data_IF_477282588822
#
_entry.id   IF_477282588822
#
_cell.length_a   1.000
_cell.length_b   1.000
_cell.length_c   1.000
_cell.angle_alpha   90.00
_cell.angle_beta   90.00
_cell.angle_gamma   90.00
#
_symmetry.space_group_name_H-M   'P 1'
#
loop_
_entity.id
_entity.type
_entity.pdbx_description
1 polymer ?
#
# COMPACT_ATOMS: atom_id res chain seq x y z
N UNK A 1 0.88 0.44 22.79
CA UNK A 1 0.50 -0.34 21.35
C UNK A 1 -0.96 -1.24 21.15
N UNK A 2 -1.45 -0.86 20.23
CA UNK A 2 -2.93 -1.70 19.84
C UNK A 2 -2.38 -2.60 18.79
N UNK A 3 -1.72 -3.45 18.84
CA UNK A 3 -1.71 -4.56 17.20
C UNK A 3 -3.22 -5.29 17.22
N UNK A 4 -4.25 -5.23 17.85
CA UNK A 4 -5.48 -5.48 16.95
C UNK A 4 -6.30 -4.80 16.09
N UNK A 5 -5.35 -3.28 15.90
CA UNK A 5 -5.53 -2.52 14.89
C UNK A 5 -4.58 -2.14 13.63
N UNK A 6 -3.99 -3.13 13.74
CA UNK A 6 -2.73 -3.34 12.91
C UNK A 6 -3.55 -3.49 11.58
N UNK A 7 -4.38 -3.92 11.18
CA UNK A 7 -5.37 -4.83 10.60
C UNK A 7 -5.98 -3.80 9.64
N UNK A 8 -6.75 -2.82 10.60
CA UNK A 8 -8.11 -2.23 10.03
C UNK A 8 -7.09 -0.89 9.26
N UNK A 9 -6.21 -0.50 10.29
CA UNK A 9 -5.31 0.35 9.98
C UNK A 9 -4.75 0.67 8.46
N UNK A 10 -3.77 -0.94 8.29
CA UNK A 10 -3.56 -0.97 7.32
C UNK A 10 -4.58 -1.53 5.95
N UNK A 11 -5.71 -1.63 6.38
CA UNK A 11 -6.60 -1.72 5.43
C UNK A 11 -6.99 -0.12 4.97
N UNK A 12 -7.25 0.15 5.85
CA UNK A 12 -7.91 1.59 5.53
C UNK A 12 -6.62 2.52 4.70
N UNK A 13 -5.42 2.69 5.21
CA UNK A 13 -4.26 3.40 4.64
C UNK A 13 -4.45 2.92 2.60
N UNK A 14 -4.53 1.61 2.92
CA UNK A 14 -4.58 0.82 1.48
C UNK A 14 -5.40 0.99 0.49
N UNK A 15 -6.46 0.94 1.30
CA UNK A 15 -7.77 1.25 0.55
C UNK A 15 -8.02 2.84 0.15
N UNK A 16 -7.40 3.75 1.25
CA UNK A 16 -7.68 4.78 0.45
C UNK A 16 -6.32 5.19 -0.81
N UNK A 17 -5.50 4.92 -0.44
CA UNK A 17 -4.45 5.13 -1.58
C UNK A 17 -4.80 4.26 -2.60
N UNK A 18 -5.68 3.31 -3.28
CA UNK A 18 -6.70 2.80 -4.02
C UNK A 18 -7.52 2.69 -4.66
N UNK A 19 -7.90 4.38 -3.96
CA UNK A 19 -9.39 4.49 -4.14
C UNK A 19 -9.73 5.37 -4.75
N UNK A 20 -11.47 5.94 -5.57
CA UNK A 20 -11.42 6.96 -6.53
C UNK A 20 -10.93 8.16 -5.58
N UNK A 21 -10.76 8.55 -4.27
CA UNK A 21 -10.16 9.66 -3.60
C UNK A 21 -8.79 9.94 -4.20
N UNK A 22 -8.12 9.02 -4.56
CA UNK A 22 -6.70 9.21 -4.62
C UNK A 22 -6.89 9.83 -6.18
N UNK A 23 -7.08 10.85 -6.52
CA UNK A 23 -6.89 11.62 -8.17
C UNK A 23 -5.96 12.72 -8.06
N UNK A 24 -5.48 12.77 -9.04
CA UNK A 24 -3.79 13.31 -9.18
C UNK A 24 -3.66 13.54 -10.68
N UNK A 25 -3.11 14.57 -11.10
CA UNK A 25 -1.87 15.10 -12.48
C UNK A 25 -3.90 14.30 -13.39
N UNK A 26 -5.00 14.99 -13.36
CA UNK A 26 -5.96 14.34 -14.29
C UNK A 26 -6.07 12.89 -13.91
N UNK A 27 -6.12 12.10 -13.45
CA UNK A 27 -6.15 10.34 -13.41
C UNK A 27 -6.59 10.25 -11.61
N UNK A 28 -6.88 9.20 -11.91
CA UNK A 28 -6.81 7.75 -10.40
C UNK A 28 -5.36 7.11 -10.45
N UNK A 29 -4.98 7.18 -9.21
CA UNK A 29 -3.79 6.74 -8.95
C UNK A 29 -3.66 5.01 -9.33
N UNK A 30 -5.35 4.50 -8.78
CA UNK A 30 -4.98 3.03 -9.10
C UNK A 30 -5.17 2.55 -10.58
N UNK A 31 -5.54 3.12 -11.10
CA UNK A 31 -5.38 3.07 -12.86
C UNK A 31 -3.68 2.70 -13.24
N UNK A 32 -3.19 3.85 -12.71
CA UNK A 32 -1.90 3.35 -13.09
C UNK A 32 -1.11 2.26 -12.34
N UNK A 33 -1.76 1.76 -11.22
CA UNK A 33 -1.06 0.68 -10.22
C UNK A 33 -1.50 -0.11 -10.93
N UNK A 34 -3.04 -0.14 -11.81
CA UNK A 34 -3.51 -1.59 -12.40
C UNK A 34 -2.63 -2.20 -13.56
N UNK A 35 -2.36 -0.64 -14.40
CA UNK A 35 -1.79 -1.04 -15.33
C UNK A 35 -0.41 -1.83 -15.10
N UNK A 36 0.51 -1.51 -14.44
CA UNK A 36 1.45 -1.71 -14.07
C UNK A 36 1.38 -3.18 -13.53
N UNK A 37 0.48 -4.10 -12.95
CA UNK A 37 0.24 -4.95 -12.51
C UNK A 37 -0.06 -5.91 -13.77
N UNK A 38 -0.92 -5.27 -14.43
CA UNK A 38 -1.18 -6.12 -15.98
C UNK A 38 0.23 -6.68 -16.81
N UNK A 39 1.07 -5.35 -16.79
CA UNK A 39 2.30 -5.28 -17.54
C UNK A 39 3.10 -6.49 -16.68
N UNK A 40 3.48 -7.23 -15.24
CA UNK A 40 3.99 -7.46 -14.51
C UNK A 40 3.77 -8.92 -14.72
N UNK A 41 2.94 -9.46 -15.26
CA UNK A 41 2.35 -11.18 -15.49
C UNK A 41 2.64 -11.63 -14.45
N UNK A 42 1.81 -10.81 -13.31
CA UNK A 42 1.86 -11.79 -12.22
C UNK A 42 2.26 -11.86 -11.10
N UNK A 43 3.66 -10.98 -11.57
CA UNK A 43 4.59 -10.33 -10.42
C UNK A 43 3.67 -9.12 -9.78
N UNK A 44 3.67 -8.64 -8.49
CA UNK A 44 3.48 -7.68 -7.97
C UNK A 44 3.88 -6.36 -7.61
N UNK A 45 3.31 -5.16 -8.17
CA UNK A 45 3.65 -3.95 -7.89
C UNK A 45 3.42 -4.04 -6.32
N UNK A 46 4.87 -3.19 -5.52
CA UNK A 46 4.70 -3.27 -4.42
C UNK A 46 4.86 -1.87 -3.78
N UNK A 47 4.28 -1.03 -3.38
CA UNK A 47 4.69 0.30 -2.82
C UNK A 47 4.95 -0.05 -1.18
N UNK A 48 6.11 -0.04 -0.75
CA UNK A 48 6.45 0.37 0.71
C UNK A 48 6.28 1.10 1.48
N UNK A 49 5.51 1.82 2.63
CA UNK A 49 5.50 2.62 3.60
C UNK A 49 6.47 2.31 4.74
N UNK A 50 6.68 1.35 5.34
CA UNK A 50 7.81 0.70 6.40
C UNK A 50 8.53 -0.52 5.70
N UNK A 51 10.04 -0.56 5.66
CA UNK A 51 10.65 1.02 5.36
C UNK A 51 10.25 1.47 4.20
N UNK A 52 10.76 2.98 4.00
CA UNK A 52 10.11 3.37 2.95
C UNK A 52 11.28 3.22 1.96
N UNK A 53 11.23 3.22 0.69
CA UNK A 53 12.45 2.80 0.12
C UNK A 53 12.07 3.74 -1.59
N UNK A 54 13.17 4.47 -1.87
CA UNK A 54 12.89 5.16 -3.43
C UNK A 54 13.45 3.65 -4.65
N UNK A 55 13.74 2.98 -4.30
CA UNK A 55 14.27 1.87 -5.11
C UNK A 55 13.03 0.98 -6.17
N UNK A 56 11.99 0.59 -5.70
CA UNK A 56 10.24 0.19 -5.90
C UNK A 56 9.84 1.14 -7.03
N UNK A 57 9.89 2.54 -7.05
CA UNK A 57 9.78 3.72 -7.49
C UNK A 57 10.07 4.18 -8.73
N UNK A 58 11.42 3.17 -9.07
CA UNK A 58 12.06 3.09 -10.44
C UNK A 58 11.32 2.80 -11.57
N UNK A 59 11.04 3.47 -12.33
CA UNK A 59 9.89 3.41 -13.53
C UNK A 59 8.82 3.40 -13.54
N UNK A 60 8.41 3.82 -12.17
CA UNK A 60 6.28 4.13 -11.63
C UNK A 60 6.47 5.13 -13.06
N UNK A 61 5.14 5.63 -12.89
CA UNK A 61 4.36 6.98 -13.51
C UNK A 61 4.37 7.85 -12.68
N UNK A 62 4.89 9.22 -12.75
CA UNK A 62 5.12 10.49 -12.23
C UNK A 62 3.85 10.59 -10.69
N UNK A 63 2.93 10.15 -11.12
CA UNK A 63 1.67 10.51 -10.49
C UNK A 63 1.63 9.65 -9.58
N UNK A 64 2.14 7.89 -9.67
CA UNK A 64 2.20 7.36 -8.59
C UNK A 64 3.47 7.55 -7.53
N UNK A 65 4.46 7.96 -8.19
CA UNK A 65 5.23 8.68 -7.69
C UNK A 65 4.98 9.67 -6.28
N UNK A 66 4.19 10.51 -7.18
CA UNK A 66 4.10 12.27 -6.26
C UNK A 66 2.92 11.59 -5.36
N UNK A 67 1.65 10.33 -5.64
CA UNK A 67 1.14 10.05 -4.70
C UNK A 67 1.52 9.33 -3.41
N UNK A 68 2.21 8.43 -3.82
CA UNK A 68 3.19 7.64 -2.46
C UNK A 68 3.91 8.83 -1.64
N UNK A 69 4.78 9.83 -2.17
CA UNK A 69 5.20 10.59 -1.66
C UNK A 69 4.33 11.26 -0.24
N UNK A 70 3.62 12.19 -1.06
CA UNK A 70 2.49 12.58 0.07
C UNK A 70 2.08 11.97 0.76
N UNK A 71 1.37 9.89 0.10
CA UNK A 71 1.14 9.64 1.33
C UNK A 71 2.49 9.24 2.49
N UNK A 72 3.28 9.41 2.13
CA UNK A 72 4.68 8.73 3.09
C UNK A 72 5.05 9.80 4.08
N UNK A 73 4.30 11.23 4.05
CA UNK A 73 4.33 12.12 4.24
C UNK A 73 3.69 12.58 5.72
N UNK A 74 2.37 11.80 5.20
CA UNK A 74 1.34 11.60 6.40
C UNK A 74 0.81 10.41 6.96
N UNK A 75 1.68 9.25 6.59
CA UNK A 75 1.92 7.93 7.41
C UNK A 75 2.03 8.15 8.70
N UNK A 76 2.74 8.64 9.39
CA UNK A 76 3.19 8.82 11.07
C UNK A 76 1.64 9.45 11.85
N UNK A 77 1.03 10.33 11.30
CA UNK A 77 -0.11 11.05 11.72
C UNK A 77 -1.12 10.08 11.62
N UNK A 78 -1.31 9.33 10.72
CA UNK A 78 -2.23 7.56 10.07
C UNK A 78 -1.88 6.79 11.55
N UNK A 79 -0.87 6.48 11.79
CA UNK A 79 -0.39 5.25 12.50
C UNK A 79 -0.80 5.75 14.04
N UNK A 80 -0.42 7.48 14.15
CA UNK A 80 -0.91 7.97 15.59
C UNK A 80 -2.28 7.78 16.06
N UNK A 81 -2.73 8.16 14.88
CA UNK A 81 -4.60 8.29 14.97
C UNK A 81 -5.42 6.97 15.35
N UNK A 82 -4.13 5.99 15.01
CA UNK A 82 -4.74 4.29 15.29
C UNK A 82 -4.20 4.15 16.94
N UNK A 83 -3.00 4.92 17.25
CA UNK A 83 -2.58 4.52 18.50
C UNK A 83 -1.65 3.20 17.62
N UNK A 84 -1.39 3.25 16.92
CA UNK A 84 0.20 2.36 16.88
C UNK A 84 1.20 3.05 16.21
N UNK A 85 2.41 2.65 17.26
CA UNK A 85 4.16 2.93 16.79
C UNK A 85 4.57 2.94 15.39
N UNK A 86 5.05 3.42 14.67
CA UNK A 86 5.96 2.92 13.75
C UNK A 86 6.74 2.41 13.97
N UNK A 87 7.67 2.16 15.05
CA UNK A 87 8.51 1.02 15.74
C UNK A 87 8.00 -0.36 15.96
N UNK A 88 6.73 -0.74 15.82
CA UNK A 88 5.97 -1.94 15.93
C UNK A 88 5.80 -2.56 14.65
N UNK A 89 6.00 -1.68 13.09
CA UNK A 89 6.23 -2.24 12.36
C UNK A 89 7.29 -2.78 11.71
N UNK A 90 7.56 -4.44 11.57
CA UNK A 90 9.11 -4.20 11.21
C UNK A 90 9.05 -3.97 8.68
N UNK A 91 7.59 -4.60 8.73
CA UNK A 91 7.16 -4.32 7.39
C UNK A 91 5.24 -3.96 7.19
N UNK A 92 5.52 -2.64 6.31
CA UNK A 92 4.24 -2.31 5.86
C UNK A 92 4.17 -1.83 4.43
N UNK A 93 3.34 -2.56 3.65
CA UNK A 93 3.55 -2.79 2.30
C UNK A 93 1.58 -2.88 1.51
N UNK A 94 1.63 -1.85 0.18
CA UNK A 94 0.41 -2.27 -0.36
C UNK A 94 1.28 -3.15 -1.76
N UNK A 95 0.17 -4.08 -1.77
CA UNK A 95 1.09 -4.68 -3.26
C UNK A 95 -0.70 -5.31 -3.92
N UNK A 96 0.00 -4.75 -5.37
CA UNK A 96 -1.38 -4.83 -6.41
C UNK A 96 -0.59 -5.98 -7.57
N UNK A 97 -1.56 -7.09 -7.82
CA UNK A 97 -1.17 -7.95 -8.97
C UNK A 97 -2.15 -8.40 -9.40
N UNK A 98 -2.02 -9.57 -10.36
CA UNK A 98 -3.33 -9.95 -11.12
C UNK A 98 -2.77 -11.18 -10.89
N UNK A 99 -4.10 -11.96 -9.93
CA UNK A 99 -3.76 -13.65 -9.77
C UNK A 99 -3.97 -14.71 -11.37
N UNK A 100 -3.95 -15.88 -10.83
CA UNK A 100 -4.09 -16.72 -11.78
C UNK A 100 -5.37 -17.02 -12.48
N UNK A 101 -6.07 -16.57 -11.03
CA UNK A 101 -7.39 -16.66 -11.94
C UNK A 101 -7.89 -15.22 -12.89
N UNK A 102 -7.31 -14.55 -13.46
CA UNK A 102 -7.35 -13.34 -14.24
C UNK A 102 -7.69 -12.18 -13.33
N UNK A 103 -7.95 -11.94 -11.60
CA UNK A 103 -8.30 -11.18 -11.46
C UNK A 103 -7.19 -10.13 -10.75
N UNK A 104 -8.07 -8.66 -10.40
CA UNK A 104 -6.77 -7.74 -10.04
C UNK A 104 -7.31 -8.11 -8.43
N UNK A 105 -6.12 -8.18 -7.67
CA UNK A 105 -5.90 -8.32 -6.13
C UNK A 105 -5.15 -7.12 -5.75
N UNK A 106 -5.95 -6.31 -4.57
CA UNK A 106 -4.79 -6.01 -3.76
C UNK A 106 -5.37 -5.62 -2.65
N UNK A 107 -3.74 -5.60 -1.93
CA UNK A 107 -3.64 -6.46 -0.04
C UNK A 107 -2.52 -5.22 0.61
N UNK A 108 -3.47 -5.03 1.41
CA UNK A 108 -1.74 -4.57 2.37
C UNK A 108 -1.42 -5.81 3.56
N UNK A 109 0.07 -5.62 3.39
CA UNK A 109 1.02 -6.96 3.78
C UNK A 109 1.60 -6.04 5.15
N UNK A 110 1.45 -6.19 6.16
CA UNK A 110 2.07 -5.57 7.16
C UNK A 110 2.92 -7.03 8.41
N UNK A 111 4.21 -6.78 8.70
CA UNK A 111 4.70 -7.60 9.40
C UNK A 111 4.79 -6.36 11.38
N UNK A 112 4.68 -7.16 12.04
CA UNK A 112 4.71 -6.16 13.33
C UNK A 112 6.25 -7.10 13.38
N UNK A 113 6.61 -6.18 14.84
CA UNK A 113 7.89 -6.55 16.04
C UNK A 113 8.03 -7.90 16.35
N UNK A 114 6.82 -8.52 16.56
CA UNK A 114 6.29 -10.33 16.80
C UNK A 114 6.51 -11.23 15.99
N UNK A 115 6.91 -10.79 14.81
CA UNK A 115 7.09 -11.56 13.64
C UNK A 115 5.80 -11.97 13.43
N UNK A 116 4.43 -11.16 13.07
CA UNK A 116 3.24 -11.80 13.32
C UNK A 116 2.69 -10.77 11.93
N UNK A 117 2.25 -11.56 10.58
CA UNK A 117 1.70 -11.26 9.33
C UNK A 117 0.32 -11.12 9.85
N UNK A 118 -0.25 -9.69 9.02
CA UNK A 118 -1.40 -8.73 9.34
C UNK A 118 -1.64 -9.04 7.60
N UNK A 119 -2.83 -9.64 6.60
CA UNK A 119 -2.94 -9.89 5.83
C UNK A 119 -4.13 -9.34 5.58
N UNK A 120 -4.81 -7.81 5.16
CA UNK A 120 -5.98 -7.36 4.53
C UNK A 120 -6.25 -7.25 2.76
N UNK A 121 -7.43 -7.93 2.18
CA UNK A 121 -7.47 -7.64 0.39
C UNK A 121 -8.42 -6.49 1.00
N UNK A 122 -8.20 -5.74 0.14
CA UNK A 122 -8.97 -4.50 0.02
C UNK A 122 -10.23 -4.92 -1.04
N UNK A 123 -9.78 -5.15 -2.11
CA UNK A 123 -10.66 -5.76 -3.35
C UNK A 123 -10.12 -7.03 -3.94
N UNK A 124 -11.07 -7.88 -4.50
CA UNK A 124 -10.90 -9.13 -5.20
C UNK A 124 -12.20 -9.47 -6.10
#
# INVERSE_FOLDING_TARGET
>A
MKYKLIRSMAHNWSHSFMSNMNYLDDGFVYEDMYAMARERHGSKVIIRWIPATSEELIGFPSRVIKSVMAYRAGLEEHLRRHSIDAAALIEFRTEVYVAENFQMYVRAFVVDDRKREHISFIWS
#
